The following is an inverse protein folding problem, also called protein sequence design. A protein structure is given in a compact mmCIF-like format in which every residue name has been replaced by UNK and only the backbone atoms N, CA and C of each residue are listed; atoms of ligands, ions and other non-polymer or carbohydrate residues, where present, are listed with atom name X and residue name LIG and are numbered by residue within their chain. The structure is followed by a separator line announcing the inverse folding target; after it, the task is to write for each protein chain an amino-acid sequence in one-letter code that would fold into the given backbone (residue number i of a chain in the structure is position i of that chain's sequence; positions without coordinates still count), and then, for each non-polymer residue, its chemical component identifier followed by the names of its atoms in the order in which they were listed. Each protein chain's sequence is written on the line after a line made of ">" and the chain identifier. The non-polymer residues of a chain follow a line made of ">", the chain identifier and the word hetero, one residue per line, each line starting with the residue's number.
data_IF_661227364435
#
_entry.id   IF_661227364435
#
_cell.length_a   1.000
_cell.length_b   1.000
_cell.length_c   1.000
_cell.angle_alpha   90.00
_cell.angle_beta   90.00
_cell.angle_gamma   90.00
#
_symmetry.space_group_name_H-M   'P 1'
#
loop_
_entity.id
_entity.type
_entity.pdbx_description
1 polymer ?
#
# COMPACT_ATOMS: atom_id res chain seq x y z
N UNK A 1 10.75 -13.07 -22.66
CA UNK A 1 11.01 -14.55 -22.21
C UNK A 1 10.93 -15.10 -23.59
N UNK A 2 12.27 -16.02 -24.20
CA UNK A 2 12.02 -16.70 -25.37
C UNK A 2 11.68 -18.08 -24.94
N UNK A 3 10.66 -18.33 -25.33
CA UNK A 3 10.37 -20.62 -25.04
C UNK A 3 11.94 -20.75 -25.88
N UNK A 4 12.48 -21.78 -25.49
CA UNK A 4 13.64 -22.47 -26.07
C UNK A 4 12.49 -23.92 -26.31
N UNK A 5 12.77 -24.41 -27.65
CA UNK A 5 12.07 -25.96 -28.09
C UNK A 5 12.46 -27.13 -26.71
N UNK A 6 14.14 -26.95 -26.15
CA UNK A 6 14.35 -27.84 -25.39
C UNK A 6 13.37 -27.59 -23.75
N UNK A 7 12.98 -26.58 -23.61
CA UNK A 7 12.22 -26.06 -22.47
C UNK A 7 10.69 -26.43 -22.85
N UNK A 8 9.94 -26.50 -24.20
CA UNK A 8 8.80 -27.00 -24.40
C UNK A 8 9.16 -28.75 -24.40
N UNK A 9 10.49 -29.40 -24.95
CA UNK A 9 10.49 -31.10 -24.43
C UNK A 9 9.99 -31.81 -22.91
N UNK A 10 10.85 -30.71 -22.27
CA UNK A 10 10.91 -31.17 -21.17
C UNK A 10 9.53 -31.06 -20.46
N UNK A 11 8.78 -29.96 -20.69
CA UNK A 11 7.26 -29.82 -20.12
C UNK A 11 6.27 -30.89 -20.67
N UNK A 12 6.85 -31.57 -21.90
CA UNK A 12 6.03 -32.78 -22.39
C UNK A 12 6.37 -34.23 -21.71
N UNK A 13 7.26 -34.28 -21.46
CA UNK A 13 7.89 -35.41 -20.79
C UNK A 13 7.35 -35.58 -19.41
N UNK A 14 6.62 -34.37 -18.84
CA UNK A 14 6.43 -33.85 -17.40
C UNK A 14 5.18 -34.55 -17.04
N UNK A 15 4.15 -34.27 -18.72
CA UNK A 15 3.00 -35.10 -18.61
C UNK A 15 2.67 -36.41 -19.27
N UNK A 16 3.53 -36.83 -19.72
CA UNK A 16 3.18 -38.17 -19.79
C UNK A 16 3.42 -39.14 -18.58
N UNK A 17 2.13 -40.05 -18.43
CA UNK A 17 1.64 -40.83 -17.60
C UNK A 17 2.74 -41.93 -17.04
N UNK A 18 3.23 -42.27 -16.18
CA UNK A 18 4.17 -43.80 -15.95
C UNK A 18 3.89 -44.74 -16.57
N UNK A 19 2.76 -44.85 -16.67
CA UNK A 19 2.22 -46.39 -16.77
C UNK A 19 2.25 -46.96 -18.39
N UNK A 20 2.44 -46.28 -18.93
CA UNK A 20 3.21 -46.65 -20.87
C UNK A 20 4.56 -47.30 -20.40
N UNK A 21 4.75 -48.11 -20.27
CA UNK A 21 5.78 -48.95 -20.44
C UNK A 21 6.03 -49.61 -21.84
N UNK A 22 6.04 -48.84 -22.96
CA UNK A 22 6.17 -49.78 -24.47
C UNK A 22 7.66 -49.93 -24.53
N UNK A 23 8.04 -50.91 -24.79
CA UNK A 23 9.46 -51.37 -25.18
C UNK A 23 9.60 -51.19 -26.22
N UNK A 24 10.60 -50.21 -26.81
CA UNK A 24 11.20 -49.90 -27.54
C UNK A 24 12.87 -49.67 -27.33
N UNK A 25 13.86 -50.47 -27.55
CA UNK A 25 15.12 -50.24 -27.24
C UNK A 25 15.74 -49.02 -27.98
N UNK A 26 15.94 -48.12 -27.96
CA UNK A 26 17.43 -47.68 -27.63
C UNK A 26 17.91 -47.11 -26.83
N UNK A 27 19.56 -47.40 -26.68
CA UNK A 27 20.41 -47.05 -25.77
C UNK A 27 20.68 -45.73 -25.98
N UNK A 28 20.40 -45.02 -24.82
CA UNK A 28 21.60 -43.96 -23.92
C UNK A 28 21.59 -43.64 -22.92
N UNK A 29 21.78 -43.82 -21.57
CA UNK A 29 22.98 -43.30 -20.60
C UNK A 29 21.62 -42.56 -19.79
N UNK A 30 21.40 -42.88 -18.37
CA UNK A 30 21.89 -41.77 -16.88
C UNK A 30 20.43 -41.07 -16.90
N UNK A 31 19.75 -42.05 -16.01
CA UNK A 31 18.73 -41.19 -15.14
C UNK A 31 19.31 -39.91 -14.55
N UNK A 32 18.52 -38.24 -15.42
CA UNK A 32 19.20 -37.05 -15.22
C UNK A 32 17.87 -37.22 -13.96
N UNK A 33 18.04 -37.63 -12.76
CA UNK A 33 17.48 -36.86 -11.57
C UNK A 33 17.99 -35.74 -11.34
N UNK A 34 17.47 -34.64 -11.58
CA UNK A 34 18.33 -32.92 -11.43
C UNK A 34 17.68 -33.32 -9.78
N UNK A 35 18.86 -33.10 -9.17
CA UNK A 35 19.57 -32.62 -7.26
C UNK A 35 18.68 -31.31 -6.90
N UNK A 36 17.63 -30.75 -7.25
CA UNK A 36 17.19 -30.16 -6.50
C UNK A 36 17.76 -30.23 -4.84
N UNK A 37 18.42 -29.41 -4.53
CA UNK A 37 18.69 -29.12 -3.41
C UNK A 37 17.90 -28.16 -2.34
N UNK A 38 17.60 -27.64 -1.28
CA UNK A 38 16.90 -27.10 -0.79
C UNK A 38 17.09 -25.49 -1.18
N UNK A 39 18.20 -25.32 -1.80
CA UNK A 39 18.66 -23.79 -2.23
C UNK A 39 18.00 -23.48 -3.48
N UNK A 40 17.24 -24.56 -4.22
CA UNK A 40 16.90 -24.03 -5.89
C UNK A 40 15.32 -23.63 -5.43
N UNK A 41 14.87 -23.36 -4.17
CA UNK A 41 13.31 -23.01 -4.00
C UNK A 41 13.39 -21.66 -4.12
N UNK A 42 13.42 -20.81 -5.25
CA UNK A 42 13.56 -19.33 -5.26
C UNK A 42 13.18 -18.51 -6.60
N UNK A 43 12.98 -17.78 -6.28
CA UNK A 43 13.24 -16.58 -8.04
C UNK A 43 14.86 -17.30 -7.86
N UNK A 44 15.30 -17.15 -9.42
CA UNK A 44 16.81 -17.48 -9.79
C UNK A 44 17.41 -15.68 -9.03
N UNK A 45 18.18 -16.07 -8.45
CA UNK A 45 19.48 -14.91 -8.75
C UNK A 45 19.77 -14.00 -9.97
N UNK A 46 19.02 -12.96 -10.14
CA UNK A 46 19.68 -12.34 -11.05
C UNK A 46 20.78 -11.49 -10.80
N UNK A 47 21.84 -11.76 -11.48
CA UNK A 47 23.00 -11.17 -11.35
C UNK A 47 22.46 -10.04 -12.11
N UNK A 48 22.62 -9.20 -11.53
CA UNK A 48 22.42 -7.40 -11.47
C UNK A 48 23.60 -6.76 -11.43
N UNK A 49 24.06 -7.29 -12.49
CA UNK A 49 25.69 -6.45 -13.56
C UNK A 49 24.98 -5.90 -14.62
N UNK A 50 24.33 -4.76 -13.97
CA UNK A 50 24.38 -3.20 -15.03
C UNK A 50 23.28 -2.67 -14.41
N UNK A 51 23.64 -1.62 -13.10
CA UNK A 51 23.47 -0.59 -12.77
C UNK A 51 24.26 0.50 -13.35
N UNK A 52 23.21 1.18 -13.90
CA UNK A 52 24.06 2.48 -14.70
C UNK A 52 24.13 3.23 -13.33
N UNK A 53 25.67 3.71 -13.29
CA UNK A 53 26.24 4.23 -11.95
C UNK A 53 25.23 5.50 -11.80
N UNK A 54 24.48 5.35 -10.79
CA UNK A 54 24.21 6.31 -10.23
C UNK A 54 25.16 6.82 -9.23
N UNK A 55 25.73 8.55 -8.74
CA UNK A 55 26.76 8.80 -8.29
C UNK A 55 26.93 8.45 -6.93
N UNK A 56 27.38 7.30 -6.14
CA UNK A 56 27.39 7.91 -4.82
C UNK A 56 28.28 8.92 -4.23
N UNK A 57 27.29 9.73 -3.36
CA UNK A 57 28.03 10.12 -3.02
C UNK A 57 28.59 9.36 -1.29
N UNK A 58 29.79 9.54 -0.92
CA UNK A 58 30.16 8.64 0.02
C UNK A 58 29.90 9.10 1.45
N UNK A 59 28.92 8.94 1.46
CA UNK A 59 28.40 9.31 3.14
C UNK A 59 28.44 7.68 4.08
N UNK A 60 28.93 8.40 5.09
CA UNK A 60 29.26 6.57 6.21
C UNK A 60 27.92 5.77 6.61
N UNK A 61 26.78 6.31 5.78
CA UNK A 61 25.59 6.16 5.97
C UNK A 61 25.15 4.41 4.69
N UNK A 62 24.62 3.62 5.75
CA UNK A 62 24.62 2.46 4.85
C UNK A 62 23.56 2.03 4.23
N UNK A 63 22.40 2.86 4.30
CA UNK A 63 21.50 3.20 3.29
C UNK A 63 21.11 4.51 2.98
N UNK A 64 20.66 4.90 1.58
CA UNK A 64 20.69 6.36 0.93
C UNK A 64 19.13 6.50 1.00
N UNK A 65 18.50 7.59 0.52
CA UNK A 65 16.84 8.22 0.87
C UNK A 65 16.17 6.79 -0.25
N UNK A 66 16.72 6.70 -1.08
CA UNK A 66 16.27 6.17 -2.21
C UNK A 66 16.59 4.30 -2.28
N UNK A 67 17.14 4.41 -1.18
CA UNK A 67 17.08 2.65 -1.25
C UNK A 67 16.23 2.36 -0.26
N UNK A 68 15.35 2.87 0.70
CA UNK A 68 14.38 2.48 1.78
C UNK A 68 13.22 2.84 1.21
N UNK A 69 12.95 1.64 0.46
CA UNK A 69 11.19 1.76 0.02
C UNK A 69 10.27 2.15 1.09
N UNK A 70 10.06 3.83 0.70
CA UNK A 70 9.10 4.54 1.41
C UNK A 70 7.37 3.76 1.78
N UNK A 71 7.20 2.68 2.38
CA UNK A 71 6.24 1.99 2.39
C UNK A 71 6.26 0.89 3.88
N UNK A 72 7.70 0.17 4.04
CA UNK A 72 7.16 -0.75 4.62
C UNK A 72 6.95 -0.40 6.03
N UNK A 73 7.01 0.52 6.56
CA UNK A 73 7.16 1.08 8.03
C UNK A 73 5.62 1.14 8.37
N UNK A 74 4.28 0.83 7.64
CA UNK A 74 3.29 0.67 7.68
C UNK A 74 2.94 -0.98 7.80
N UNK A 75 3.60 -1.55 7.59
CA UNK A 75 2.82 -3.33 7.36
C UNK A 75 2.17 -3.58 8.50
N UNK A 76 0.97 -4.11 8.86
CA UNK A 76 0.14 -4.39 9.31
C UNK A 76 0.92 -5.90 9.96
N UNK A 77 1.45 -6.43 9.15
CA UNK A 77 2.18 -7.84 9.45
C UNK A 77 2.74 -7.63 10.69
N UNK A 78 3.75 -6.19 11.01
CA UNK A 78 4.49 -6.68 12.32
C UNK A 78 3.48 -6.47 13.63
N UNK A 79 2.67 -5.46 13.53
CA UNK A 79 1.96 -4.75 15.07
C UNK A 79 0.99 -6.06 15.52
N UNK A 80 1.40 -6.27 16.89
CA UNK A 80 -0.15 -7.24 17.27
C UNK A 80 -1.13 -6.63 17.85
N UNK A 81 -1.49 -5.39 17.51
CA UNK A 81 -2.51 -4.01 18.01
C UNK A 81 -3.53 -4.44 16.85
N UNK A 82 -4.60 -4.26 17.04
CA UNK A 82 -6.07 -4.63 16.40
C UNK A 82 -5.89 -3.17 16.06
N UNK A 83 -6.77 -3.46 14.26
CA UNK A 83 -7.30 -2.13 13.92
C UNK A 83 -8.20 -1.64 14.76
N UNK A 84 -8.72 -0.13 15.17
CA UNK A 84 -9.55 0.92 15.61
C UNK A 84 -10.73 0.38 14.50
N UNK A 85 -12.19 0.71 14.48
CA UNK A 85 -12.95 0.79 13.87
C UNK A 85 -12.71 2.64 13.23
N UNK A 86 -13.23 2.26 11.89
CA UNK A 86 -12.69 3.98 11.54
C UNK A 86 -14.24 3.84 10.71
N UNK A 87 -14.41 5.35 10.39
CA UNK A 87 -15.65 5.97 9.34
C UNK A 87 -14.65 7.07 8.21
N UNK A 88 -15.00 7.20 7.13
CA UNK A 88 -14.26 8.26 6.39
C UNK A 88 -15.61 8.95 5.35
N UNK A 89 -16.07 10.12 6.05
CA UNK A 89 -16.47 10.88 5.45
C UNK A 89 -16.36 12.10 4.44
N UNK A 90 -16.91 12.72 3.77
CA UNK A 90 -16.45 14.04 2.93
C UNK A 90 -17.40 14.78 3.29
N UNK A 91 -17.34 15.66 3.64
CA UNK A 91 -18.04 16.95 3.71
C UNK A 91 -17.30 18.46 2.64
N UNK A 92 -18.90 18.92 2.67
CA UNK A 92 -18.65 19.90 1.47
C UNK A 92 -18.93 21.79 2.18
N UNK A 93 -17.89 22.41 1.69
CA UNK A 93 -18.04 24.19 2.96
C UNK A 93 -19.14 24.34 1.84
N UNK A 94 -20.29 24.47 2.57
CA UNK A 94 -21.04 25.18 2.06
C UNK A 94 -21.37 26.76 2.07
N UNK A 95 -21.15 27.85 1.29
CA UNK A 95 -21.77 29.03 2.01
C UNK A 95 -23.32 29.80 1.60
N UNK A 96 -23.43 30.39 2.88
CA UNK A 96 -24.94 31.02 2.35
C UNK A 96 -25.35 31.47 0.87
N UNK A 97 -24.35 31.61 0.01
CA UNK A 97 -24.27 31.86 -1.11
C UNK A 97 -24.55 30.57 -1.91
N UNK A 98 -23.60 29.35 -1.82
CA UNK A 98 -24.27 28.23 -2.71
C UNK A 98 -25.79 27.60 -2.36
N UNK A 99 -26.15 27.76 -0.77
CA UNK A 99 -27.31 27.46 0.04
C UNK A 99 -28.58 28.46 -0.50
N UNK A 100 -28.26 29.95 -0.76
CA UNK A 100 -29.72 30.73 -1.08
C UNK A 100 -29.76 31.01 -2.53
N UNK A 101 -28.65 31.60 -3.17
CA UNK A 101 -28.63 31.83 -4.60
C UNK A 101 -27.90 30.76 -5.46
N UNK A 102 -27.40 29.50 -5.32
CA UNK A 102 -27.02 28.53 -6.01
C UNK A 102 -26.40 29.18 -7.06
N UNK A 103 -25.47 29.72 -6.23
CA UNK A 103 -24.64 30.85 -7.48
C UNK A 103 -22.93 30.02 -7.12
N UNK A 104 -23.01 29.29 -5.95
CA UNK A 104 -21.77 28.71 -5.69
C UNK A 104 -21.82 26.99 -6.76
N UNK A 105 -21.28 27.10 -7.83
CA UNK A 105 -21.34 25.73 -8.59
C UNK A 105 -20.84 24.88 -7.72
N UNK A 106 -21.39 24.13 -7.30
CA UNK A 106 -21.07 23.39 -6.01
C UNK A 106 -22.36 22.26 -6.08
N UNK A 107 -22.02 21.24 -6.69
CA UNK A 107 -22.74 19.44 -6.77
C UNK A 107 -23.00 18.89 -5.24
N UNK A 108 -24.12 18.05 -5.37
CA UNK A 108 -24.07 17.19 -3.95
C UNK A 108 -22.91 16.27 -4.31
N UNK A 109 -22.47 16.17 -5.37
CA UNK A 109 -21.60 14.81 -5.41
C UNK A 109 -20.17 14.70 -5.01
N UNK A 110 -19.51 13.66 -4.46
CA UNK A 110 -18.22 13.56 -3.74
C UNK A 110 -17.38 14.26 -4.28
N UNK A 111 -17.05 14.75 -5.49
CA UNK A 111 -16.18 15.84 -6.31
C UNK A 111 -16.15 16.64 -6.02
N UNK A 112 -17.32 17.38 -5.34
CA UNK A 112 -17.40 19.14 -4.80
C UNK A 112 -17.06 18.77 -3.60
N UNK A 113 -16.91 17.58 -2.67
CA UNK A 113 -16.61 17.88 -1.14
C UNK A 113 -15.16 18.28 -1.10
N UNK A 114 -14.74 19.32 -0.41
CA UNK A 114 -12.92 19.76 -0.31
C UNK A 114 -12.17 19.19 1.15
N UNK A 115 -13.58 18.39 1.63
CA UNK A 115 -12.78 18.14 3.31
C UNK A 115 -12.99 16.67 3.18
N UNK A 116 -12.65 15.97 3.83
CA UNK A 116 -12.29 14.34 4.35
C UNK A 116 -12.48 14.31 5.48
N UNK A 117 -13.20 13.94 6.41
CA UNK A 117 -13.17 13.72 8.22
C UNK A 117 -13.06 12.49 8.00
N UNK A 118 -12.07 11.54 8.51
CA UNK A 118 -11.68 10.29 9.25
C UNK A 118 -12.39 10.30 10.96
N UNK A 119 -13.28 9.66 11.18
CA UNK A 119 -13.64 9.06 12.68
C UNK A 119 -13.35 8.23 12.97
N UNK A 120 -12.48 8.14 14.11
CA UNK A 120 -11.77 6.71 14.20
C UNK A 120 -12.03 6.53 15.99
N UNK A 121 -12.93 4.98 16.17
CA UNK A 121 -13.07 4.90 17.42
C UNK A 121 -11.68 4.32 18.44
N UNK A 122 -11.68 5.11 19.44
CA UNK A 122 -10.39 4.38 20.27
C UNK A 122 -11.03 3.92 21.69
N UNK A 123 -11.87 3.00 21.79
CA UNK A 123 -12.54 3.21 23.06
C UNK A 123 -11.40 2.41 24.31
N UNK A 124 -11.56 3.06 25.85
CA UNK A 124 -10.73 2.88 26.32
C UNK A 124 -9.64 3.51 26.28
N UNK A 125 -9.27 4.75 25.44
CA UNK A 125 -8.10 5.29 25.16
C UNK A 125 -8.37 6.77 25.43
N UNK A 126 -6.86 7.38 26.24
CA UNK A 126 -7.26 9.17 26.76
C UNK A 126 -6.55 9.47 25.63
N UNK A 127 -6.80 10.81 25.63
CA UNK A 127 -6.48 11.85 24.31
C UNK A 127 -5.14 11.80 24.09
N UNK A 128 -4.36 11.88 25.64
CA UNK A 128 -2.88 11.83 25.96
C UNK A 128 -2.11 10.78 25.38
N UNK A 129 -2.96 9.74 24.86
CA UNK A 129 -1.89 8.66 24.58
C UNK A 129 -1.91 8.37 23.12
N UNK A 130 -2.68 9.11 22.37
CA UNK A 130 -2.92 9.27 20.68
C UNK A 130 -1.87 10.15 20.24
N UNK A 131 -1.26 9.35 19.29
CA UNK A 131 -0.35 10.04 18.69
C UNK A 131 -0.91 9.47 16.93
N UNK A 132 -0.63 11.53 16.41
CA UNK A 132 -1.25 10.90 14.91
C UNK A 132 -0.20 11.64 14.13
N UNK A 133 0.30 10.90 13.10
CA UNK A 133 0.95 11.39 11.73
C UNK A 133 0.37 11.41 10.82
N UNK A 134 0.48 12.80 10.14
CA UNK A 134 -0.83 12.82 8.65
C UNK A 134 0.67 13.29 7.63
N UNK A 135 0.85 12.38 6.69
CA UNK A 135 1.54 12.14 5.67
C UNK A 135 0.41 12.78 4.21
N UNK A 136 0.75 13.39 3.00
CA UNK A 136 -0.38 13.44 2.08
C UNK A 136 -0.85 12.77 1.25
N UNK A 137 -0.61 11.15 1.44
CA UNK A 137 -1.16 10.15 1.14
C UNK A 137 -1.65 8.96 2.37
N UNK A 138 -1.11 9.35 3.28
CA UNK A 138 -1.38 8.26 4.18
C UNK A 138 -1.39 8.77 5.91
N UNK A 139 -1.93 8.57 6.57
CA UNK A 139 -2.49 8.50 7.90
C UNK A 139 -2.20 7.54 9.00
N UNK A 140 -1.46 7.92 10.01
CA UNK A 140 -1.13 6.89 10.54
C UNK A 140 -1.47 7.10 12.09
N UNK A 141 -2.32 6.77 12.65
CA UNK A 141 -3.05 7.01 14.07
C UNK A 141 -2.76 5.69 15.43
N UNK A 142 -1.66 5.93 16.23
CA UNK A 142 -0.86 5.12 17.05
C UNK A 142 -1.55 5.59 17.94
N UNK A 143 -1.84 4.12 19.03
CA UNK A 143 -2.52 4.11 21.09
C UNK A 143 -1.89 2.99 21.18
N UNK A 144 -1.53 2.78 22.30
CA UNK A 144 -1.39 1.64 23.20
C UNK A 144 -1.93 0.45 22.92
N UNK A 145 -3.65 0.57 22.63
CA UNK A 145 -3.87 -0.54 21.90
C UNK A 145 -4.40 -0.95 20.47
N UNK A 146 -4.57 0.24 20.15
CA UNK A 146 -4.87 0.33 18.36
C UNK A 146 -3.74 0.82 17.59
N UNK A 147 -3.70 0.25 16.59
CA UNK A 147 -3.06 1.18 15.41
C UNK A 147 -4.13 1.24 14.33
N UNK A 148 -3.57 2.24 13.26
CA UNK A 148 -4.39 2.78 12.09
C UNK A 148 -3.82 3.09 11.15
N UNK A 149 -3.38 2.37 10.37
CA UNK A 149 -2.34 2.64 9.00
C UNK A 149 -3.50 2.65 7.94
N UNK A 150 -3.53 4.13 7.58
CA UNK A 150 -4.63 4.21 6.11
C UNK A 150 -3.82 5.01 5.54
N UNK A 151 -3.78 4.67 3.66
CA UNK A 151 -3.74 5.19 2.90
C UNK A 151 -4.94 6.02 2.29
N UNK A 152 -4.55 7.05 2.35
CA UNK A 152 -5.43 7.97 1.74
C UNK A 152 -5.71 7.74 -0.59
N UNK A 153 -6.95 7.68 -0.93
CA UNK A 153 -6.81 7.71 -2.05
C UNK A 153 -6.53 9.04 -3.00
N UNK A 154 -6.46 10.28 -2.00
CA UNK A 154 -6.39 11.82 -2.71
C UNK A 154 -5.08 12.38 -2.07
N UNK A 155 -5.02 13.55 -2.60
CA UNK A 155 -3.54 13.96 -1.34
C UNK A 155 -4.69 14.72 -0.99
N UNK A 156 -3.51 15.20 0.55
CA UNK A 156 -4.28 15.89 1.33
C UNK A 156 -3.16 17.10 2.18
N UNK A 157 -3.49 18.21 2.22
CA UNK A 157 -2.96 19.29 3.52
C UNK A 157 -2.62 18.54 4.74
N UNK A 158 -1.12 17.90 4.59
CA UNK A 158 -0.58 17.78 5.82
C UNK A 158 -0.54 18.52 7.02
N UNK A 159 0.03 20.11 6.49
CA UNK A 159 0.18 20.75 7.35
C UNK A 159 -1.38 21.86 8.06
N UNK A 160 -2.66 22.00 7.46
CA UNK A 160 -3.57 22.05 7.48
C UNK A 160 -4.72 21.32 8.16
N UNK A 161 -4.51 20.45 8.52
CA UNK A 161 -5.69 19.42 9.36
C UNK A 161 -5.63 19.22 10.31
N UNK A 162 -7.43 19.85 10.68
CA UNK A 162 -7.67 19.52 11.96
C UNK A 162 -8.08 18.58 12.42
N UNK A 163 -7.87 17.98 13.90
CA UNK A 163 -7.96 16.74 14.60
C UNK A 163 -8.79 17.26 15.89
N UNK A 164 -9.58 16.53 16.18
CA UNK A 164 -10.53 16.84 18.10
C UNK A 164 -10.82 15.41 18.00
N UNK A 165 -11.06 15.43 19.24
CA UNK A 165 -11.27 14.56 20.51
C UNK A 165 -12.60 14.67 21.01
N UNK A 166 -13.05 13.58 20.68
CA UNK A 166 -14.70 13.70 21.66
C UNK A 166 -14.52 12.42 22.50
N UNK A 167 -14.74 13.25 23.91
CA UNK A 167 -14.58 12.27 25.18
C UNK A 167 -15.93 11.87 25.69
N UNK A 168 -16.92 12.09 24.95
CA UNK A 168 -18.11 11.18 24.81
C UNK A 168 -18.27 10.08 24.26
N UNK A 169 -17.68 10.21 23.26
CA UNK A 169 -17.88 8.81 22.37
C UNK A 169 -16.34 8.32 22.05
N UNK A 170 -15.65 8.80 22.83
CA UNK A 170 -13.84 8.69 22.61
C UNK A 170 -13.62 8.47 21.14
N UNK A 171 -13.84 8.90 20.48
CA UNK A 171 -13.23 9.20 18.97
C UNK A 171 -12.93 10.21 18.90
N UNK A 172 -11.73 10.04 17.96
CA UNK A 172 -10.84 10.86 17.28
C UNK A 172 -11.33 11.45 15.94
N UNK A 173 -11.97 12.56 15.55
CA UNK A 173 -12.23 13.12 14.37
C UNK A 173 -11.06 14.22 13.53
N UNK A 174 -10.77 13.28 12.49
CA UNK A 174 -9.44 14.20 11.58
C UNK A 174 -9.93 14.94 10.53
N UNK A 175 -10.05 16.17 10.41
CA UNK A 175 -10.48 16.57 8.89
C UNK A 175 -9.24 17.47 8.34
N UNK A 176 -9.26 16.63 7.04
CA UNK A 176 -8.20 16.88 5.99
C UNK A 176 -9.02 17.45 5.04
N UNK A 177 -7.91 18.94 4.62
CA UNK A 177 -8.47 18.86 3.30
C UNK A 177 -7.59 18.58 2.02
N UNK A 178 -8.82 17.71 0.95
CA UNK A 178 -8.17 17.42 0.15
C UNK A 178 -7.45 18.10 -1.22
N UNK A 179 -6.32 18.11 -1.61
CA UNK A 179 -6.00 18.68 -2.18
C UNK A 179 -6.19 18.14 -4.18
N UNK A 180 -6.93 18.65 -4.99
CA UNK A 180 -6.90 17.92 -6.09
C UNK A 180 -6.81 18.84 -7.41
N UNK A 181 -6.28 18.30 -8.40
CA UNK A 181 -5.91 19.29 -9.55
C UNK A 181 -7.00 19.34 -10.52
N UNK A 182 -6.97 21.10 -10.63
CA UNK A 182 -8.44 21.41 -11.76
C UNK A 182 -9.90 21.83 -10.05
N UNK A 183 -9.04 21.62 -9.05
CA UNK A 183 -10.80 21.31 -7.84
C UNK A 183 -11.32 22.61 -8.22
N UNK A 184 -10.92 24.23 -9.03
CA UNK A 184 -11.28 25.20 -9.11
C UNK A 184 -12.60 25.13 -10.51
N UNK A 185 -12.70 23.89 -10.85
CA UNK A 185 -13.61 23.25 -12.32
C UNK A 185 -14.35 21.65 -11.66
N UNK A 186 -13.91 21.79 -10.59
CA UNK A 186 -15.25 20.23 -9.84
C UNK A 186 -15.61 21.27 -9.46
N UNK A 187 -17.10 20.94 -9.89
CA UNK A 187 -18.58 21.77 -9.98
C UNK A 187 -19.20 19.96 -9.91
#
# INVERSE_FOLDING_TARGET
>A
MNITPSMIENIVHLFKDPDENSESDDDTTASNFVKFGPGHIGPPKISHHNTAAIPSVKTKDIWSDGEVVEGSEYDLLTDPRPQPEYDVLFSQVVSSEDIFLQMGNKNPSTASCENMTIKIKLPNTKMSDVELDVKPKFLDCRTPNYKLALHLQQNVDHKNGKAQWDAKTETLIVTLRMIREFDMFNF
#
